data_IF_628680101028
#
_entry.id   IF_628680101028
#
_cell.length_a   1.000
_cell.length_b   1.000
_cell.length_c   1.000
_cell.angle_alpha   90.00
_cell.angle_beta   90.00
_cell.angle_gamma   90.00
#
_symmetry.space_group_name_H-M   'P 1'
#
loop_
_entity.id
_entity.type
_entity.pdbx_description
1 polymer ?
#
# COMPACT_ATOMS: atom_id res chain seq x y z
N UNK A 1 13.42 -8.02 -18.40
CA UNK A 1 14.38 -7.93 -17.08
C UNK A 1 15.19 -6.10 -17.31
N UNK A 2 15.93 -6.05 -18.21
CA UNK A 2 16.62 -5.04 -18.10
C UNK A 2 15.68 -3.69 -17.87
N UNK A 3 15.09 -3.33 -18.80
CA UNK A 3 14.12 -2.16 -19.17
C UNK A 3 13.25 -2.27 -17.60
N UNK A 4 12.97 -3.05 -17.21
CA UNK A 4 11.81 -3.20 -16.04
C UNK A 4 12.86 -2.57 -14.21
N UNK A 5 14.43 -2.74 -13.98
CA UNK A 5 15.31 -2.55 -13.17
C UNK A 5 15.41 -0.84 -13.53
N UNK A 6 15.12 -0.43 -14.54
CA UNK A 6 15.69 1.10 -14.57
C UNK A 6 13.90 1.71 -14.35
N UNK A 7 12.97 1.01 -14.71
CA UNK A 7 11.49 1.87 -14.51
C UNK A 7 11.23 1.70 -13.00
N UNK A 8 11.46 0.05 -12.36
CA UNK A 8 10.98 -0.24 -11.50
C UNK A 8 11.85 1.34 -10.56
N UNK A 9 13.33 1.03 -10.86
CA UNK A 9 13.83 2.02 -9.91
C UNK A 9 13.64 2.84 -9.71
N UNK A 10 13.32 3.77 -11.08
CA UNK A 10 12.96 5.39 -11.31
C UNK A 10 11.33 5.77 -10.27
N UNK A 11 10.38 4.35 -10.68
CA UNK A 11 9.44 4.75 -9.58
C UNK A 11 10.03 4.41 -8.28
N UNK A 12 10.67 3.36 -7.84
CA UNK A 12 11.06 3.25 -6.52
C UNK A 12 11.74 4.65 -6.06
N UNK A 13 12.29 5.05 -6.82
CA UNK A 13 12.93 6.56 -6.49
C UNK A 13 12.25 7.74 -6.24
N UNK A 14 11.47 7.72 -7.08
CA UNK A 14 10.31 8.76 -7.09
C UNK A 14 9.44 8.95 -5.78
N UNK A 15 9.13 7.25 -5.68
CA UNK A 15 8.10 6.84 -4.28
C UNK A 15 8.87 7.29 -3.07
N UNK A 16 10.19 7.32 -2.71
CA UNK A 16 11.40 8.08 -1.99
C UNK A 16 10.86 9.09 -1.69
N UNK A 17 11.49 9.68 -3.10
CA UNK A 17 11.24 11.40 -3.11
C UNK A 17 9.87 11.95 -2.70
N UNK A 18 8.66 11.35 -3.10
CA UNK A 18 7.76 11.56 -2.42
C UNK A 18 7.77 11.68 -1.09
N UNK A 19 7.78 10.53 -0.40
CA UNK A 19 7.63 10.22 0.90
C UNK A 19 8.46 11.11 2.12
N UNK A 20 9.54 11.89 1.57
CA UNK A 20 10.51 12.84 1.85
C UNK A 20 9.54 14.33 1.62
N UNK A 21 8.88 14.44 1.11
CA UNK A 21 8.30 15.75 1.45
C UNK A 21 7.22 15.97 2.47
N UNK A 22 7.70 17.14 3.05
CA UNK A 22 6.99 17.49 4.32
C UNK A 22 5.22 16.90 4.67
N UNK A 23 4.54 17.41 3.51
CA UNK A 23 3.25 17.20 3.35
C UNK A 23 2.53 15.63 2.97
N UNK A 24 3.76 14.97 2.56
CA UNK A 24 3.59 13.34 2.15
C UNK A 24 2.59 12.63 3.33
N UNK A 25 2.79 12.88 4.77
CA UNK A 25 1.75 12.08 5.67
C UNK A 25 0.41 12.99 5.71
N UNK A 26 0.26 13.95 5.35
CA UNK A 26 -0.88 14.43 5.16
C UNK A 26 -1.91 13.94 4.05
N UNK A 27 -1.13 13.68 2.74
CA UNK A 27 -2.15 13.02 1.13
C UNK A 27 -1.73 11.44 1.62
N UNK A 28 -0.92 10.80 2.52
CA UNK A 28 -1.30 9.51 2.61
C UNK A 28 -2.52 9.40 4.03
N UNK A 29 -2.46 9.66 4.82
CA UNK A 29 -3.65 10.30 5.99
C UNK A 29 -4.74 10.48 4.93
N UNK A 30 -4.81 11.48 3.48
CA UNK A 30 -6.34 11.77 3.37
C UNK A 30 -6.38 10.50 2.63
N UNK A 31 -5.55 9.87 1.28
CA UNK A 31 -6.02 8.57 0.89
C UNK A 31 -6.55 7.12 2.10
N UNK A 32 -5.91 7.42 2.86
CA UNK A 32 -5.93 5.95 3.88
C UNK A 32 -7.57 6.33 4.59
N UNK A 33 -7.97 7.88 4.96
CA UNK A 33 -8.87 8.37 5.56
C UNK A 33 -10.34 7.73 4.55
N UNK A 34 -9.54 8.15 3.16
CA UNK A 34 -10.94 7.66 1.76
C UNK A 34 -11.05 6.45 1.77
N UNK A 35 -10.09 5.36 2.01
CA UNK A 35 -9.86 4.43 1.69
C UNK A 35 -10.55 3.27 2.75
N UNK A 36 -10.65 3.50 3.96
CA UNK A 36 -11.18 2.91 5.37
C UNK A 36 -12.67 2.78 5.31
N UNK A 37 -13.69 3.81 4.66
CA UNK A 37 -14.82 3.61 4.16
C UNK A 37 -15.38 2.65 3.26
N UNK A 38 -14.13 2.93 1.90
CA UNK A 38 -14.39 2.15 0.77
C UNK A 38 -13.84 0.30 1.13
N UNK A 39 -13.28 0.17 2.16
CA UNK A 39 -12.82 -1.46 2.55
C UNK A 39 -13.97 -1.70 3.25
N UNK A 40 -14.37 -0.72 4.18
CA UNK A 40 -15.63 -1.13 5.17
C UNK A 40 -16.82 -1.60 4.51
N UNK A 41 -17.24 -0.77 3.28
CA UNK A 41 -18.37 -0.97 2.52
C UNK A 41 -18.47 -2.26 1.62
N UNK A 42 -17.05 -1.73 1.16
CA UNK A 42 -17.14 -3.57 0.26
C UNK A 42 -16.90 -4.58 0.77
N UNK A 43 -16.22 -4.83 1.73
CA UNK A 43 -16.33 -6.15 2.90
C UNK A 43 -17.66 -6.06 3.61
N UNK A 44 -18.45 -5.04 3.82
CA UNK A 44 -19.51 -5.61 4.38
C UNK A 44 -20.40 -5.88 3.56
N UNK A 45 -20.83 -5.46 1.87
CA UNK A 45 -21.42 -5.93 0.89
C UNK A 45 -20.89 -7.23 0.60
N UNK A 46 -19.36 -7.67 0.81
CA UNK A 46 -18.97 -9.17 0.40
C UNK A 46 -19.26 -10.15 1.96
N UNK A 47 -19.60 -9.60 2.83
CA UNK A 47 -19.95 -10.18 4.41
C UNK A 47 -21.82 -10.67 3.68
N UNK A 48 -22.10 -9.65 3.42
CA UNK A 48 -23.80 -9.57 3.01
C UNK A 48 -24.14 -10.92 2.13
N UNK A 49 -23.12 -10.80 1.06
CA UNK A 49 -23.34 -11.93 -0.20
C UNK A 49 -22.71 -13.38 0.11
N UNK A 50 -21.95 -13.50 1.44
CA UNK A 50 -21.41 -14.81 1.78
C UNK A 50 -22.94 -14.95 3.10
N UNK A 51 -23.77 -14.19 3.41
CA UNK A 51 -24.73 -14.76 4.18
C UNK A 51 -26.18 -14.61 3.22
N UNK A 52 -25.89 -14.52 2.45
CA UNK A 52 -27.33 -14.06 1.68
C UNK A 52 -27.41 -14.76 -0.08
N UNK A 53 -25.66 -15.07 -0.06
CA UNK A 53 -25.38 -15.66 -1.69
C UNK A 53 -25.52 -17.25 -1.57
N UNK A 54 -25.80 -17.97 -2.87
CA UNK A 54 -25.01 -19.35 -3.00
C UNK A 54 -24.08 -20.02 -2.62
N UNK A 55 -24.27 -21.14 -1.95
CA UNK A 55 -23.17 -21.79 -1.59
C UNK A 55 -22.32 -21.59 -2.20
N UNK A 56 -21.84 -21.80 -3.57
CA UNK A 56 -20.46 -22.10 -4.03
C UNK A 56 -19.57 -20.96 -3.90
N UNK A 57 -20.16 -19.83 -3.59
CA UNK A 57 -18.72 -18.88 -3.07
C UNK A 57 -18.73 -18.24 -2.09
N UNK A 58 -19.41 -18.68 -0.84
CA UNK A 58 -19.46 -18.20 0.41
C UNK A 58 -18.36 -18.28 1.27
N UNK A 59 -17.32 -19.27 1.20
CA UNK A 59 -16.42 -19.18 1.59
C UNK A 59 -15.61 -17.98 1.31
N UNK A 60 -15.61 -17.98 -0.20
CA UNK A 60 -14.18 -16.60 -0.67
C UNK A 60 -15.00 -15.17 0.00
N UNK A 61 -16.34 -15.42 -0.15
CA UNK A 61 -17.15 -14.35 0.44
C UNK A 61 -16.48 -13.46 1.73
N UNK A 62 -16.77 -14.82 2.55
CA UNK A 62 -16.42 -14.59 3.70
C UNK A 62 -14.71 -13.98 4.11
N UNK A 63 -14.09 -14.60 3.52
CA UNK A 63 -12.77 -14.62 3.50
C UNK A 63 -12.20 -13.17 2.86
N UNK A 64 -12.81 -12.39 1.87
CA UNK A 64 -12.87 -11.18 1.04
C UNK A 64 -13.56 -10.17 2.57
N UNK A 65 -14.53 -10.42 2.89
CA UNK A 65 -15.07 -9.76 3.85
C UNK A 65 -14.21 -9.33 5.28
N UNK A 66 -13.81 -10.55 5.76
CA UNK A 66 -13.23 -10.63 7.04
C UNK A 66 -11.34 -10.11 6.79
N UNK A 67 -10.97 -10.26 5.17
CA UNK A 67 -10.08 -9.20 5.20
C UNK A 67 -9.61 -8.09 5.03
N UNK A 68 -11.13 -7.36 4.33
CA UNK A 68 -11.61 -5.57 3.72
C UNK A 68 -12.13 -5.14 5.25
N UNK A 69 -12.83 -6.33 6.28
CA UNK A 69 -13.08 -5.25 6.99
C UNK A 69 -11.74 -5.41 8.46
N UNK A 70 -11.24 -6.41 8.83
CA UNK A 70 -10.15 -5.98 9.54
C UNK A 70 -9.04 -4.76 9.04
N UNK A 71 -8.42 -4.96 7.40
CA UNK A 71 -7.81 -3.99 7.13
C UNK A 71 -8.79 -2.46 7.29
N UNK A 72 -10.31 -2.29 7.15
CA UNK A 72 -10.81 -1.00 7.10
C UNK A 72 -10.76 -0.94 8.82
N UNK A 73 -10.39 -1.59 9.45
CA UNK A 73 -10.87 -1.60 11.22
C UNK A 73 -9.33 -0.94 11.59
N UNK A 74 -8.02 -1.78 10.49
CA UNK A 74 -6.54 -1.35 11.12
C UNK A 74 -6.89 0.26 11.08
N UNK A 75 -7.07 0.90 10.09
CA UNK A 75 -7.03 2.11 10.23
C UNK A 75 -7.79 3.17 11.86
N UNK A 76 -8.08 1.82 12.13
CA UNK A 76 -9.03 3.27 13.93
C UNK A 76 -7.53 2.74 14.76
N UNK A 77 -6.60 1.99 14.36
CA UNK A 77 -5.45 2.21 16.06
C UNK A 77 -4.36 2.90 16.03
N UNK A 78 -4.71 3.43 17.07
CA UNK A 78 -3.13 4.43 17.31
C UNK A 78 -1.98 3.95 17.60
N UNK A 79 -1.55 2.72 16.71
CA UNK A 79 -0.40 2.43 16.95
C UNK A 79 0.28 3.23 15.23
N UNK A 80 -0.15 4.38 14.95
CA UNK A 80 -0.32 5.01 13.77
C UNK A 80 1.30 6.16 13.99
N UNK A 81 1.08 6.12 15.11
CA UNK A 81 2.96 7.05 15.25
C UNK A 81 3.80 6.30 15.34
N UNK A 82 4.24 4.81 15.62
CA UNK A 82 4.88 3.94 15.20
C UNK A 82 5.17 3.71 13.65
N UNK A 83 4.02 3.61 13.10
CA UNK A 83 3.79 3.40 11.31
C UNK A 83 4.46 4.53 10.61
N UNK A 84 3.81 5.60 11.43
CA UNK A 84 4.44 7.28 10.46
C UNK A 84 5.93 6.99 10.66
N UNK A 85 6.67 7.32 11.64
CA UNK A 85 8.07 6.67 11.66
C UNK A 85 8.74 6.09 10.92
N UNK A 86 8.20 4.73 11.20
CA UNK A 86 8.62 4.13 10.01
C UNK A 86 8.94 4.59 8.61
N UNK A 87 7.33 4.50 8.07
CA UNK A 87 6.99 5.14 6.91
C UNK A 87 7.38 6.85 6.04
N UNK A 88 7.46 7.47 7.31
CA UNK A 88 8.35 8.85 7.06
C UNK A 88 9.70 8.82 7.34
N UNK A 89 10.37 8.31 8.63
CA UNK A 89 11.58 8.31 9.13
C UNK A 89 12.36 7.31 8.25
N UNK A 90 12.38 5.96 8.15
CA UNK A 90 13.31 5.09 7.92
C UNK A 90 12.98 5.03 6.33
N UNK A 91 11.54 4.46 6.06
CA UNK A 91 11.13 3.83 4.64
C UNK A 91 11.80 5.01 3.29
N UNK A 92 11.56 6.04 3.20
CA UNK A 92 12.07 7.10 2.12
C UNK A 92 13.37 6.81 1.80
N UNK A 93 14.11 7.14 2.85
CA UNK A 93 15.87 7.07 2.61
C UNK A 93 16.43 5.43 1.51
N UNK A 94 15.01 4.60 2.71
CA UNK A 94 15.52 3.45 1.76
C UNK A 94 14.86 3.40 0.31
N UNK A 95 14.42 3.21 0.35
CA UNK A 95 13.04 4.03 -1.38
C UNK A 95 13.97 4.86 -2.10
N UNK A 96 14.56 5.59 -1.62
CA UNK A 96 15.64 6.85 -2.68
C UNK A 96 16.80 5.43 -2.97
N UNK A 97 17.66 4.98 -2.14
CA UNK A 97 19.14 4.18 -1.79
C UNK A 97 18.45 3.01 -2.73
N UNK A 98 17.46 2.55 -2.69
CA UNK A 98 16.99 1.35 -3.61
C UNK A 98 17.11 0.85 -4.76
N UNK A 99 16.13 2.55 -5.08
CA UNK A 99 16.10 2.94 -6.31
C UNK A 99 16.60 3.54 -7.18
N UNK A 100 17.62 4.33 -6.44
CA UNK A 100 19.39 4.54 -7.40
C UNK A 100 20.18 3.22 -7.30
N UNK A 101 20.30 2.12 -6.79
CA UNK A 101 20.57 0.93 -6.73
C UNK A 101 20.28 -0.03 -8.61
N UNK A 102 18.92 0.27 -8.35
CA UNK A 102 18.05 -0.21 -9.43
C UNK A 102 18.25 0.11 -10.49
N UNK A 103 18.58 1.55 -10.49
CA UNK A 103 18.66 2.05 -11.78
C UNK A 103 20.48 2.28 -12.10
N UNK A 104 21.47 1.96 -11.28
CA UNK A 104 23.18 2.01 -11.62
C UNK A 104 23.32 0.61 -12.16
N UNK A 105 22.23 -0.40 -11.72
CA UNK A 105 22.61 -1.98 -11.59
C UNK A 105 21.94 -2.14 -13.51
N UNK A 106 20.86 -1.34 -13.28
CA UNK A 106 20.18 -1.53 -14.72
C UNK A 106 20.49 -0.42 -15.87
N UNK A 107 21.29 0.02 -15.72
CA UNK A 107 22.88 0.76 -16.65
C UNK A 107 23.72 0.18 -16.57
N UNK A 108 24.22 -0.19 -15.65
CA UNK A 108 25.77 -0.80 -15.98
C UNK A 108 25.19 -1.69 -16.69
N UNK A 109 24.01 -3.00 -16.71
CA UNK A 109 23.93 -3.87 -17.38
C UNK A 109 23.40 -3.89 -18.90
N UNK A 110 23.39 -2.30 -19.22
CA UNK A 110 22.96 -2.19 -20.57
C UNK A 110 24.18 -1.78 -21.68
N UNK A 111 25.05 -1.52 -20.51
CA UNK A 111 26.70 -1.62 -21.28
C UNK A 111 27.32 -2.39 -21.47
#
# INVERSE_FOLDING_TARGET
MRKNHVIGGVVVFSAGLFLCYHYSPYVVETIKGAMQPILILTGLVALAAGILGNSNLRTANFIVASLLLVLGLYGLYDEYYAVIDFFYGLMPPLLVFGGIVSIVYGIKKLR
#
